data_IF_684489118910
#
_entry.id   IF_684489118910
#
_cell.length_a   1.000
_cell.length_b   1.000
_cell.length_c   1.000
_cell.angle_alpha   90.00
_cell.angle_beta   90.00
_cell.angle_gamma   90.00
#
_symmetry.space_group_name_H-M   'P 1'
#
loop_
_entity.id
_entity.type
_entity.pdbx_description
1 polymer ?
#
# COMPACT_ATOMS: atom_id res chain seq x y z
N UNK A 1 -4.57 -5.46 -10.27
CA UNK A 1 -3.81 -6.45 -9.19
C UNK A 1 -3.52 -7.56 -9.84
N UNK A 2 -2.52 -7.68 -10.75
CA UNK A 2 -2.48 -9.07 -11.35
C UNK A 2 -1.34 -9.77 -11.14
N UNK A 3 -1.01 -8.94 -10.15
CA UNK A 3 0.24 -9.85 -9.61
C UNK A 3 0.23 -11.13 -9.08
N UNK A 4 -0.88 -11.99 -9.05
CA UNK A 4 -1.32 -13.23 -8.94
C UNK A 4 -0.81 -13.73 -7.53
N UNK A 5 -0.73 -12.59 -6.75
CA UNK A 5 -0.20 -12.60 -4.98
C UNK A 5 -1.53 -13.33 -4.64
N UNK A 6 -1.30 -14.64 -3.51
CA UNK A 6 -2.66 -14.90 -2.98
C UNK A 6 -3.18 -14.29 -2.40
N UNK A 7 -4.74 -14.69 -2.18
CA UNK A 7 -5.68 -13.75 -1.76
C UNK A 7 -6.20 -14.64 0.00
N UNK A 8 -5.34 -13.59 0.64
CA UNK A 8 -5.24 -14.04 1.92
C UNK A 8 -7.32 -14.24 2.34
N UNK A 9 -7.44 -15.42 2.56
CA UNK A 9 -9.01 -15.66 2.83
C UNK A 9 -9.74 -14.58 4.04
N UNK A 10 -8.67 -13.71 4.37
CA UNK A 10 -9.03 -12.70 5.76
C UNK A 10 -8.77 -11.63 5.43
N UNK A 11 -8.70 -10.69 3.99
CA UNK A 11 -7.98 -9.94 3.24
C UNK A 11 -7.89 -8.09 3.42
N UNK A 12 -9.23 -8.79 4.31
CA UNK A 12 -9.25 -6.59 5.00
C UNK A 12 -9.09 -6.66 6.29
N UNK A 13 -9.34 -6.94 7.32
CA UNK A 13 -9.64 -6.93 8.88
C UNK A 13 -8.15 -6.70 9.34
N UNK A 14 -7.63 -8.32 8.94
CA UNK A 14 -6.34 -8.57 9.76
C UNK A 14 -5.34 -7.80 9.29
N UNK A 15 -5.43 -7.71 8.54
CA UNK A 15 -4.07 -6.56 7.75
C UNK A 15 -4.11 -5.12 8.49
N UNK A 16 -5.12 -4.70 9.04
CA UNK A 16 -4.72 -3.75 10.00
C UNK A 16 -4.53 -3.39 11.05
N UNK A 17 -4.80 -4.73 11.62
CA UNK A 17 -4.38 -4.74 13.18
C UNK A 17 -3.16 -4.99 12.70
N UNK A 18 -2.21 -5.82 11.64
CA UNK A 18 -0.71 -6.06 11.60
C UNK A 18 0.18 -4.70 11.94
N UNK A 19 1.18 -5.38 12.88
CA UNK A 19 1.74 -4.36 13.40
C UNK A 19 2.86 -3.27 12.32
N UNK A 20 3.17 -4.46 11.65
CA UNK A 20 4.16 -4.38 10.39
C UNK A 20 3.52 -5.19 9.04
N UNK A 21 3.27 -4.34 8.57
CA UNK A 21 2.60 -4.45 7.11
C UNK A 21 3.43 -5.06 5.98
N UNK A 22 4.50 -4.47 6.20
CA UNK A 22 5.59 -5.29 5.25
C UNK A 22 6.02 -6.41 5.89
N UNK A 23 6.13 -6.82 6.70
CA UNK A 23 6.98 -7.99 7.39
C UNK A 23 5.33 -9.13 6.60
N UNK A 24 4.01 -8.97 7.03
CA UNK A 24 2.75 -9.26 6.54
C UNK A 24 2.81 -9.55 4.83
N UNK A 25 3.14 -8.41 4.15
CA UNK A 25 3.16 -8.55 2.73
C UNK A 25 4.79 -9.49 1.94
N UNK A 26 5.72 -9.70 2.74
CA UNK A 26 6.70 -10.37 2.32
C UNK A 26 6.03 -12.27 2.87
N UNK A 27 5.30 -12.44 3.53
CA UNK A 27 4.47 -13.64 3.64
C UNK A 27 3.40 -14.53 2.93
N UNK A 28 3.26 -13.38 2.43
CA UNK A 28 1.98 -13.74 1.21
C UNK A 28 2.11 -14.53 -0.21
N UNK A 29 1.81 -15.49 -0.27
CA UNK A 29 1.91 -16.66 -1.21
C UNK A 29 1.82 -16.50 -2.62
N UNK A 30 2.21 -16.96 -3.08
CA UNK A 30 1.70 -16.99 -5.43
C UNK A 30 0.47 -17.76 -5.02
N UNK A 31 -0.21 -17.90 -5.90
CA UNK A 31 -1.41 -18.78 -6.41
C UNK A 31 -2.19 -18.23 -7.35
N UNK A 32 -1.24 -17.61 -8.37
CA UNK A 32 -1.77 -17.10 -10.13
C UNK A 32 -0.45 -16.75 -10.55
N UNK A 33 -0.25 -17.40 -11.85
CA UNK A 33 0.32 -16.79 -13.05
C UNK A 33 0.02 -15.04 -12.84
N UNK A 34 1.45 -14.06 -12.97
CA UNK A 34 1.03 -12.66 -12.71
C UNK A 34 0.98 -12.85 -14.01
N UNK A 35 -0.26 -11.66 -14.54
CA UNK A 35 -0.53 -10.97 -15.24
C UNK A 35 -1.65 -11.54 -16.04
N UNK A 36 -2.33 -13.21 -15.43
CA UNK A 36 -3.34 -13.61 -15.57
C UNK A 36 -5.05 -13.66 -15.72
N UNK A 37 -4.82 -13.07 -14.15
CA UNK A 37 -6.43 -13.21 -13.20
C UNK A 37 -5.70 -11.53 -12.40
N UNK A 38 -7.29 -10.80 -12.64
CA UNK A 38 -6.95 -9.92 -12.14
C UNK A 38 -7.98 -10.37 -10.47
N UNK A 39 -7.12 -9.45 -9.53
CA UNK A 39 -7.98 -9.73 -8.16
C UNK A 39 -7.68 -8.56 -6.98
N UNK A 40 -8.08 -8.13 -6.52
CA UNK A 40 -8.01 -7.07 -5.97
C UNK A 40 -7.65 -7.12 -4.39
N UNK A 41 -6.14 -7.02 -3.89
CA UNK A 41 -5.23 -7.65 -2.92
C UNK A 41 -4.28 -6.04 -2.35
N UNK A 42 -4.83 -6.06 -0.91
CA UNK A 42 -3.79 -4.52 -0.59
C UNK A 42 -2.51 -4.93 -0.32
N UNK A 43 -1.99 -5.95 -0.37
CA UNK A 43 -0.32 -6.37 -0.37
C UNK A 43 0.16 -5.74 -1.43
N UNK A 44 -0.28 -5.49 -2.54
CA UNK A 44 0.23 -4.78 -3.83
C UNK A 44 0.69 -3.69 -3.94
N UNK A 45 -0.28 -2.61 -3.08
CA UNK A 45 0.14 -1.01 -2.36
C UNK A 45 0.92 -1.33 -1.76
N UNK A 46 0.78 -2.33 -0.43
CA UNK A 46 2.14 -1.80 0.36
C UNK A 46 3.33 -2.31 -0.15
N UNK A 47 3.64 -3.37 -1.13
CA UNK A 47 4.77 -3.55 -1.72
C UNK A 47 5.30 -2.22 -2.57
N UNK A 48 4.10 -1.90 -3.26
CA UNK A 48 4.42 -0.86 -3.95
C UNK A 48 5.14 0.32 -3.41
N UNK A 49 4.61 0.43 -2.34
CA UNK A 49 5.43 1.88 -1.28
C UNK A 49 6.77 1.28 -1.27
N UNK A 50 7.37 0.20 -0.36
CA UNK A 50 9.08 0.20 -0.41
C UNK A 50 9.36 -0.19 -1.68
N UNK A 51 8.91 -0.38 -3.08
CA UNK A 51 9.41 -0.21 -4.28
C UNK A 51 9.56 1.37 -4.62
N UNK A 52 8.92 1.79 -4.27
CA UNK A 52 9.17 3.19 -4.76
C UNK A 52 10.12 3.73 -3.94
N UNK A 53 10.12 3.34 -2.73
CA UNK A 53 11.60 4.21 -1.96
C UNK A 53 13.00 3.29 -1.92
N UNK A 54 12.90 1.94 -2.64
CA UNK A 54 14.25 0.97 -2.95
C UNK A 54 14.51 2.02 -4.22
N UNK A 55 13.88 2.62 -4.98
CA UNK A 55 14.02 3.01 -6.44
C UNK A 55 14.04 4.00 -6.34
N UNK A 56 13.62 5.08 -5.43
CA UNK A 56 13.97 6.31 -5.41
C UNK A 56 14.06 7.59 -4.06
N UNK A 57 14.90 6.59 -3.41
CA UNK A 57 14.85 7.18 -1.54
C UNK A 57 13.66 7.86 -0.96
N UNK A 58 12.87 7.97 -1.74
CA UNK A 58 11.74 8.61 -0.82
C UNK A 58 10.54 7.94 -0.85
N UNK A 59 9.71 7.71 0.25
CA UNK A 59 8.47 7.49 0.12
C UNK A 59 7.56 7.35 -0.56
N UNK A 60 6.69 7.06 -0.38
CA UNK A 60 5.16 6.81 -1.49
C UNK A 60 4.61 8.38 -1.13
N UNK A 61 4.55 8.51 -0.03
CA UNK A 61 4.00 9.62 0.70
C UNK A 61 4.45 11.30 0.01
N UNK A 62 5.98 11.36 0.44
CA UNK A 62 6.71 12.19 -0.38
C UNK A 62 6.93 12.58 -1.75
N UNK A 63 6.35 11.11 -2.57
CA UNK A 63 6.38 11.40 -3.70
C UNK A 63 5.46 12.12 -4.34
N UNK A 64 4.09 11.36 -3.90
CA UNK A 64 2.70 11.90 -4.03
C UNK A 64 2.50 13.77 -3.76
N UNK A 65 3.03 13.58 -2.50
CA UNK A 65 3.13 15.26 -1.87
C UNK A 65 3.79 16.08 -3.46
N UNK A 66 4.70 15.51 -3.30
CA UNK A 66 5.75 16.26 -4.42
C UNK A 66 5.57 16.24 -6.13
N UNK A 67 4.99 15.21 -6.36
CA UNK A 67 3.96 15.10 -7.50
C UNK A 67 2.91 15.48 -8.08
N UNK A 68 2.05 15.37 -6.87
CA UNK A 68 0.44 15.87 -7.23
C UNK A 68 0.19 17.01 -6.17
N UNK A 69 -0.50 16.48 -5.22
CA UNK A 69 -0.67 17.05 -4.03
C UNK A 69 -0.80 18.79 -4.07
N UNK A 70 1.14 18.87 -4.14
CA UNK A 70 1.65 20.32 -4.27
C UNK A 70 1.30 21.16 -5.88
N UNK A 71 0.91 20.10 -7.06
CA UNK A 71 0.71 20.71 -7.97
C UNK A 71 -0.94 21.11 -8.08
N UNK A 72 -1.85 20.45 -7.36
CA UNK A 72 -2.85 20.61 -7.39
C UNK A 72 -3.51 21.56 -6.33
N UNK A 73 -2.67 21.77 -5.39
CA UNK A 73 -2.89 22.70 -4.37
C UNK A 73 -3.66 22.53 -2.86
N UNK A 74 -3.24 20.63 -2.89
CA UNK A 74 -3.92 19.95 -1.81
C UNK A 74 -3.28 20.17 -0.56
N UNK A 75 -3.55 21.00 0.35
CA UNK A 75 -3.04 21.10 1.42
C UNK A 75 -3.27 20.01 2.77
N UNK A 76 -4.47 19.71 2.87
CA UNK A 76 -5.15 18.61 3.64
C UNK A 76 -5.79 17.37 3.40
N UNK A 77 -4.83 16.55 3.98
CA UNK A 77 -5.02 15.29 3.95
C UNK A 77 -4.77 14.05 4.81
N UNK A 78 -5.09 13.05 5.06
CA UNK A 78 -4.54 12.29 5.82
C UNK A 78 -3.99 11.35 5.44
N UNK A 79 -2.70 11.34 5.36
CA UNK A 79 -2.00 9.56 5.15
C UNK A 79 -1.89 8.60 6.07
N UNK A 80 -2.03 7.22 5.78
CA UNK A 80 -1.71 6.33 6.93
C UNK A 80 -0.34 5.87 7.06
N UNK A 81 -0.12 4.97 8.41
CA UNK A 81 1.43 5.10 8.26
C UNK A 81 0.98 3.84 9.26
N UNK A 82 1.41 2.60 8.75
CA UNK A 82 1.39 1.65 10.01
C UNK A 82 2.45 1.92 11.39
N UNK A 83 2.06 1.02 12.78
CA UNK A 83 2.77 1.15 13.84
C UNK A 83 4.02 1.50 13.66
N UNK A 84 4.88 0.87 12.66
CA UNK A 84 6.26 0.43 12.53
C UNK A 84 7.01 2.04 12.07
N UNK A 85 6.10 2.72 11.23
CA UNK A 85 6.09 3.84 11.00
C UNK A 85 7.13 3.86 9.10
N UNK A 86 7.09 2.75 8.75
CA UNK A 86 7.53 2.17 7.75
C UNK A 86 7.22 2.51 6.23
N UNK A 87 5.33 2.04 6.57
CA UNK A 87 4.77 2.10 5.25
C UNK A 87 4.27 2.92 5.05
N UNK A 88 4.23 4.21 4.15
CA UNK A 88 2.88 5.01 4.51
C UNK A 88 1.93 4.24 3.43
N UNK A 89 0.97 3.65 3.65
CA UNK A 89 0.22 3.19 2.55
C UNK A 89 -1.14 3.96 2.06
N UNK A 90 -0.58 4.01 1.08
CA UNK A 90 -1.94 5.77 1.00
C UNK A 90 -2.86 5.33 0.37
N UNK A 91 -3.97 4.46 1.56
CA UNK A 91 -5.08 4.09 2.13
C UNK A 91 -5.93 5.94 2.36
N UNK A 92 -6.46 6.36 0.67
CA UNK A 92 -7.22 7.74 1.24
C UNK A 92 -8.85 7.24 1.43
N UNK A 93 -8.51 6.80 2.43
CA UNK A 93 -9.89 6.89 2.90
C UNK A 93 -10.30 7.75 3.81
N UNK A 94 -11.38 8.88 2.88
CA UNK A 94 -11.96 10.01 3.53
C UNK A 94 -13.21 8.95 3.76
N UNK A 95 -13.38 8.51 5.02
CA UNK A 95 -14.46 8.50 6.13
C UNK A 95 -14.57 10.03 5.74
N UNK A 96 -15.99 10.29 5.14
CA UNK A 96 -16.46 11.66 5.82
C UNK A 96 -17.87 10.77 7.06
N UNK A 97 -17.13 11.82 8.39
CA UNK A 97 -18.08 11.54 9.16
C UNK A 97 -18.46 13.01 9.05
#
# INVERSE_FOLDING_TARGET
MTSGLEFPSHEHEMMFFEPDHLAYAYEVGVEDEPGKVFQYNNVNSMLMGEILKGATGKTAKQLIEERLFSKIGLKNYTAWEDKAGKNSNLLLFRYVS
#
